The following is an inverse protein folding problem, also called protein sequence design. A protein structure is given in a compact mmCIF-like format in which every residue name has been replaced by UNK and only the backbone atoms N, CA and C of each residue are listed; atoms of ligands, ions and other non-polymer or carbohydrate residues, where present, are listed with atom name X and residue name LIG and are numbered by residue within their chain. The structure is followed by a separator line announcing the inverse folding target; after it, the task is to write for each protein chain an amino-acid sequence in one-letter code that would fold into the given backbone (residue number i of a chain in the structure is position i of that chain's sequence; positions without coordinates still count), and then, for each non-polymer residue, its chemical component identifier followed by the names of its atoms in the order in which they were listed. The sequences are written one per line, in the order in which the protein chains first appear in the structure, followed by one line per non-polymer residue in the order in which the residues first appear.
data_IF_508514443572
#
_entry.id   IF_508514443572
#
_cell.length_a   1.000
_cell.length_b   1.000
_cell.length_c   1.000
_cell.angle_alpha   90.00
_cell.angle_beta   90.00
_cell.angle_gamma   90.00
#
_symmetry.space_group_name_H-M   'P 1'
#
loop_
_entity.id
_entity.type
_entity.pdbx_description
1 polymer ?
#
# COMPACT_ATOMS: atom_id res chain seq x y z
N UNK A 1 29.01 -34.98 23.57
CA UNK A 1 27.74 -35.70 23.31
C UNK A 1 26.54 -34.73 22.78
N UNK A 2 26.99 -33.67 21.40
CA UNK A 2 25.93 -32.66 20.93
C UNK A 2 24.51 -33.86 20.42
N UNK A 3 23.25 -33.39 21.12
CA UNK A 3 22.09 -34.16 20.22
C UNK A 3 21.63 -33.35 19.34
N UNK A 4 22.07 -33.22 17.88
CA UNK A 4 21.21 -32.54 16.81
C UNK A 4 19.53 -32.91 16.43
N UNK A 5 18.87 -33.47 17.26
CA UNK A 5 18.09 -34.29 16.79
C UNK A 5 16.53 -33.33 17.14
N UNK A 6 16.45 -32.36 17.20
CA UNK A 6 15.41 -31.23 17.74
C UNK A 6 15.36 -29.91 16.73
N UNK A 7 16.35 -29.89 15.66
CA UNK A 7 16.03 -29.26 14.58
C UNK A 7 15.56 -29.68 13.69
N UNK A 8 15.72 -30.90 12.89
CA UNK A 8 14.75 -31.61 11.74
C UNK A 8 13.74 -31.66 11.87
N UNK A 9 13.16 -31.48 13.40
CA UNK A 9 11.63 -32.02 13.21
C UNK A 9 10.74 -30.79 12.82
N UNK A 10 11.20 -29.95 13.43
CA UNK A 10 10.53 -28.71 13.03
C UNK A 10 10.75 -28.09 11.73
N UNK A 11 11.51 -28.40 10.59
CA UNK A 11 11.82 -28.31 9.45
C UNK A 11 10.59 -29.23 8.67
N UNK A 12 10.43 -30.27 9.25
CA UNK A 12 9.53 -31.20 7.99
C UNK A 12 7.77 -30.77 8.06
N UNK A 13 7.64 -30.20 9.85
CA UNK A 13 6.45 -29.55 9.64
C UNK A 13 5.93 -27.93 9.15
N UNK A 14 6.72 -27.11 8.40
CA UNK A 14 6.40 -26.05 8.05
C UNK A 14 6.31 -26.32 6.37
N UNK A 15 7.08 -27.31 5.94
CA UNK A 15 6.58 -27.61 4.17
C UNK A 15 5.37 -28.75 3.76
N UNK A 16 4.57 -28.81 5.13
CA UNK A 16 3.17 -29.27 4.63
C UNK A 16 1.87 -28.37 4.44
N UNK A 17 2.56 -26.96 5.34
CA UNK A 17 0.91 -26.29 5.22
C UNK A 17 0.59 -25.44 3.65
N UNK A 18 1.06 -25.99 2.27
CA UNK A 18 1.11 -25.26 1.23
C UNK A 18 -0.07 -26.29 0.38
N UNK A 19 -0.75 -27.10 0.73
CA UNK A 19 -1.77 -27.83 -0.51
C UNK A 19 -2.87 -28.46 -0.11
N UNK A 20 -3.98 -27.33 0.93
CA UNK A 20 -5.21 -27.70 0.79
C UNK A 20 -5.68 -26.74 1.42
N UNK A 21 -6.61 -26.43 0.42
CA UNK A 21 -7.84 -24.92 0.73
C UNK A 21 -7.57 -23.71 -0.10
N UNK A 22 -8.38 -24.25 -1.38
CA UNK A 22 -9.49 -23.28 -1.64
C UNK A 22 -9.25 -23.45 -3.29
N UNK A 23 -10.00 -24.46 -4.24
CA UNK A 23 -10.25 -24.76 -5.38
C UNK A 23 -11.81 -25.36 -5.29
N UNK A 24 -12.84 -23.91 -6.02
CA UNK A 24 -14.10 -24.58 -6.96
C UNK A 24 -13.94 -23.48 -8.07
N UNK A 25 -13.65 -24.31 -8.49
CA UNK A 25 -14.69 -25.00 -9.31
C UNK A 25 -15.81 -24.15 -10.07
N UNK A 26 -16.19 -24.18 -11.05
CA UNK A 26 -17.95 -24.51 -12.12
C UNK A 26 -18.23 -22.92 -12.12
N UNK A 27 -18.51 -22.25 -13.06
CA UNK A 27 -19.03 -20.84 -13.53
C UNK A 27 -18.87 -20.84 -14.91
N UNK A 28 -18.93 -21.33 -15.96
CA UNK A 28 -19.17 -21.31 -17.49
C UNK A 28 -21.02 -20.51 -17.86
N UNK A 29 -21.32 -19.43 -17.80
CA UNK A 29 -22.20 -19.56 -19.15
C UNK A 29 -22.62 -18.30 -20.23
N UNK A 30 -22.13 -18.75 -21.08
CA UNK A 30 -22.56 -17.66 -22.34
C UNK A 30 -24.12 -17.95 -22.54
N UNK A 31 -24.15 -16.61 -22.27
CA UNK A 31 -26.16 -16.27 -22.32
C UNK A 31 -25.90 -14.95 -23.45
N UNK A 32 -26.30 -15.36 -24.61
CA UNK A 32 -25.82 -14.46 -25.93
C UNK A 32 -27.44 -13.28 -25.83
N UNK A 33 -27.63 -12.47 -25.34
CA UNK A 33 -28.67 -10.83 -25.47
C UNK A 33 -27.47 -10.44 -26.91
N UNK A 34 -28.21 -10.25 -28.15
CA UNK A 34 -27.69 -9.88 -29.80
C UNK A 34 -27.58 -7.90 -28.91
N UNK A 35 -27.01 -7.02 -30.25
CA UNK A 35 -26.79 -6.16 -30.11
C UNK A 35 -28.16 -5.24 -30.86
N UNK A 36 -29.13 -4.72 -30.08
CA UNK A 36 -29.83 -3.78 -29.91
C UNK A 36 -28.93 -2.38 -30.59
N UNK A 37 -28.84 -2.00 -31.71
CA UNK A 37 -28.64 -0.70 -32.45
C UNK A 37 -29.53 0.44 -31.65
N UNK A 38 -29.00 1.13 -31.25
CA UNK A 38 -30.00 2.63 -30.68
C UNK A 38 -29.84 3.18 -29.47
N UNK A 39 -28.85 3.07 -28.56
CA UNK A 39 -28.79 4.30 -27.77
C UNK A 39 -27.51 4.75 -27.89
N UNK A 40 -27.05 5.70 -28.69
CA UNK A 40 -25.66 6.31 -28.62
C UNK A 40 -25.56 7.20 -27.44
N UNK A 41 -25.46 6.29 -26.01
CA UNK A 41 -25.12 7.38 -25.11
C UNK A 41 -23.91 8.16 -25.38
N UNK A 42 -24.79 9.32 -25.24
CA UNK A 42 -23.54 10.66 -25.48
C UNK A 42 -22.26 10.63 -24.68
N UNK A 43 -20.76 10.61 -25.14
CA UNK A 43 -19.36 10.14 -24.28
C UNK A 43 -20.40 11.21 -23.19
N UNK A 44 -20.38 11.01 -21.94
CA UNK A 44 -20.71 11.82 -20.79
C UNK A 44 -19.16 12.50 -20.38
N UNK A 45 -19.52 13.39 -20.85
CA UNK A 45 -18.23 14.88 -20.56
C UNK A 45 -17.84 14.38 -19.00
N UNK A 46 -17.07 13.31 -18.94
CA UNK A 46 -16.47 12.99 -17.98
C UNK A 46 -15.00 14.01 -18.00
N UNK A 47 -14.98 15.13 -18.00
CA UNK A 47 -13.97 15.89 -17.43
C UNK A 47 -13.82 15.67 -16.34
N UNK A 48 -11.82 16.05 -16.19
CA UNK A 48 -11.48 15.44 -14.57
C UNK A 48 -12.55 16.40 -13.95
N UNK A 49 -12.82 15.69 -12.87
CA UNK A 49 -13.77 16.53 -11.58
C UNK A 49 -12.36 17.08 -10.98
N UNK A 50 -13.23 18.62 -10.79
CA UNK A 50 -12.18 19.71 -10.55
C UNK A 50 -11.97 19.60 -9.04
N UNK A 51 -13.14 18.33 -8.40
CA UNK A 51 -13.18 17.93 -7.27
C UNK A 51 -12.14 16.81 -6.21
N UNK A 52 -11.39 16.33 -6.80
CA UNK A 52 -10.60 15.10 -6.82
C UNK A 52 -9.78 15.75 -5.70
N UNK A 53 -9.53 16.61 -5.63
CA UNK A 53 -8.75 17.68 -4.02
C UNK A 53 -7.13 17.97 -4.99
N UNK A 54 -6.28 17.78 -3.90
CA UNK A 54 -5.40 17.67 -4.37
C UNK A 54 -4.26 16.25 -4.78
N UNK A 55 -3.77 16.49 -5.51
CA UNK A 55 -2.89 14.84 -5.87
C UNK A 55 -1.84 15.16 -5.43
N UNK A 56 -1.75 14.32 -4.53
CA UNK A 56 -0.35 13.84 -4.00
C UNK A 56 0.95 13.00 -4.93
N UNK A 57 2.30 13.29 -5.19
CA UNK A 57 2.87 12.35 -5.84
C UNK A 57 3.49 11.32 -4.62
N UNK A 58 4.07 10.27 -5.30
CA UNK A 58 4.17 8.97 -4.56
C UNK A 58 5.18 8.94 -3.63
N UNK A 59 6.33 10.04 -3.81
CA UNK A 59 7.96 10.46 -3.59
C UNK A 59 7.98 12.18 -3.83
N UNK A 60 9.07 12.34 -2.80
CA UNK A 60 9.40 13.45 -3.05
C UNK A 60 10.96 13.69 -3.72
N UNK A 61 11.43 14.90 -4.57
CA UNK A 61 12.69 15.14 -5.01
C UNK A 61 12.37 14.26 -6.72
N UNK A 62 13.77 13.68 -6.89
CA UNK A 62 14.27 13.17 -8.31
C UNK A 62 14.19 11.49 -8.01
N UNK A 63 13.74 11.14 -9.75
CA UNK A 63 14.00 9.91 -9.20
C UNK A 63 15.28 8.86 -8.69
N UNK A 64 16.50 9.44 -9.26
CA UNK A 64 17.41 9.28 -8.32
C UNK A 64 17.69 9.31 -6.95
N UNK A 65 16.86 9.81 -6.79
CA UNK A 65 17.27 10.04 -4.72
C UNK A 65 15.59 10.57 -4.86
N UNK A 66 14.89 9.68 -4.69
CA UNK A 66 13.33 9.93 -4.17
C UNK A 66 13.05 9.67 -2.51
N UNK A 67 12.93 10.74 -2.35
CA UNK A 67 12.44 10.82 -0.69
C UNK A 67 10.70 10.11 -0.48
N UNK A 68 10.73 9.00 0.48
CA UNK A 68 9.39 8.96 1.03
C UNK A 68 8.59 9.81 1.95
N UNK A 69 7.72 10.08 1.95
CA UNK A 69 6.72 11.52 2.84
C UNK A 69 5.15 10.49 3.63
N UNK A 70 5.20 10.90 4.70
CA UNK A 70 4.08 10.35 5.27
C UNK A 70 2.87 12.05 5.48
N UNK A 71 2.05 12.04 4.95
CA UNK A 71 0.63 12.74 5.39
C UNK A 71 -0.85 11.90 6.11
N UNK A 72 -0.54 12.27 7.15
CA UNK A 72 -1.95 12.29 8.00
C UNK A 72 -3.42 12.31 7.18
N UNK A 73 -3.60 11.14 7.15
CA UNK A 73 -5.00 10.77 6.55
C UNK A 73 -6.23 11.61 7.00
N UNK A 74 -5.85 12.55 8.10
CA UNK A 74 -6.76 13.90 8.40
C UNK A 74 -6.56 15.33 7.99
N UNK A 75 -5.60 15.33 7.39
CA UNK A 75 -5.24 16.54 7.08
C UNK A 75 -6.05 17.32 5.70
N UNK A 76 -6.14 18.56 5.91
CA UNK A 76 -7.09 18.99 4.42
C UNK A 76 -6.69 18.99 3.52
N UNK A 77 -5.00 19.19 3.32
CA UNK A 77 -4.08 19.86 2.38
C UNK A 77 -3.95 21.01 2.59
N UNK A 78 -4.77 22.01 3.01
CA UNK A 78 -4.83 23.60 3.07
C UNK A 78 -4.21 24.25 4.26
N UNK A 79 -4.45 23.19 6.11
CA UNK A 79 -4.05 23.94 6.89
C UNK A 79 -2.35 23.64 7.47
N UNK A 80 -1.72 24.78 7.16
CA UNK A 80 -0.25 24.39 7.72
C UNK A 80 0.55 23.63 8.30
N UNK A 81 0.99 22.42 8.51
CA UNK A 81 1.69 20.80 9.58
C UNK A 81 3.08 21.33 9.49
N UNK A 82 3.42 21.51 10.43
CA UNK A 82 5.32 21.13 10.91
C UNK A 82 5.47 20.16 9.97
N UNK A 83 6.97 20.20 9.99
CA UNK A 83 7.80 19.40 8.79
C UNK A 83 9.00 18.49 9.86
N UNK A 84 8.59 17.08 9.51
CA UNK A 84 10.12 16.58 10.33
C UNK A 84 10.34 15.99 9.30
N UNK A 85 11.72 15.67 9.34
CA UNK A 85 12.85 15.12 8.57
C UNK A 85 13.14 13.86 9.21
N UNK A 86 13.27 12.79 8.70
CA UNK A 86 13.85 12.06 9.45
C UNK A 86 15.01 11.53 8.53
N UNK A 87 16.50 11.20 8.99
CA UNK A 87 17.31 10.63 8.38
C UNK A 87 17.55 9.57 9.18
N UNK A 88 18.18 8.14 8.35
CA UNK A 88 18.30 7.37 9.16
C UNK A 88 20.37 7.16 9.00
N UNK A 89 20.50 5.99 10.05
CA UNK A 89 21.81 5.79 10.30
C UNK A 89 22.51 5.26 8.66
N UNK A 90 24.00 4.98 9.24
CA UNK A 90 24.76 3.78 8.13
C UNK A 90 23.93 2.64 8.28
N UNK A 91 23.52 1.70 7.85
CA UNK A 91 23.04 0.63 7.87
C UNK A 91 21.58 0.18 8.45
N UNK A 92 20.74 1.16 8.48
CA UNK A 92 19.49 1.22 8.02
C UNK A 92 18.74 1.72 7.05
N UNK A 93 17.11 1.96 7.12
CA UNK A 93 16.92 2.85 5.99
C UNK A 93 15.73 3.63 6.95
N UNK A 94 15.01 4.93 5.96
CA UNK A 94 13.77 5.54 6.40
C UNK A 94 12.71 5.10 7.33
N UNK A 95 11.63 3.45 6.70
CA UNK A 95 11.29 2.90 7.27
C UNK A 95 11.50 2.20 8.40
N UNK A 96 12.67 1.33 8.56
CA UNK A 96 12.89 0.73 9.79
C UNK A 96 13.01 1.93 11.16
N UNK A 97 13.97 3.04 11.06
CA UNK A 97 14.13 4.39 11.94
C UNK A 97 12.65 4.24 11.91
N UNK A 98 11.39 4.97 11.41
CA UNK A 98 10.36 5.51 11.46
C UNK A 98 9.56 4.53 12.05
N UNK A 99 9.98 3.04 11.46
CA UNK A 99 8.74 1.91 12.29
C UNK A 99 9.57 2.18 13.84
N UNK A 100 11.02 1.92 14.46
CA UNK A 100 11.38 1.68 15.77
C UNK A 100 10.71 2.96 16.65
N UNK A 101 10.82 4.25 15.93
CA UNK A 101 10.13 5.47 16.65
C UNK A 101 8.73 5.82 16.90
N UNK A 102 8.12 4.80 15.81
CA UNK A 102 6.79 5.05 15.68
C UNK A 102 6.48 6.70 15.19
N UNK A 103 7.01 6.94 14.26
CA UNK A 103 7.38 8.28 13.77
C UNK A 103 5.63 8.44 12.75
N UNK A 104 5.76 7.46 11.88
CA UNK A 104 4.12 7.68 11.36
C UNK A 104 2.74 7.95 12.41
N UNK A 105 2.71 6.92 13.27
CA UNK A 105 1.71 6.86 14.24
C UNK A 105 1.76 8.36 15.38
N UNK A 106 2.66 8.83 15.32
CA UNK A 106 3.18 10.15 15.85
C UNK A 106 2.65 11.15 15.18
N UNK A 107 3.09 11.22 13.52
CA UNK A 107 2.22 12.31 12.54
C UNK A 107 0.81 12.06 12.86
N UNK A 108 0.28 11.01 12.67
CA UNK A 108 -1.28 10.74 12.95
C UNK A 108 -1.93 11.62 13.81
N UNK A 109 -1.24 11.18 15.37
CA UNK A 109 -1.65 12.12 17.04
C UNK A 109 -1.50 13.50 16.84
N UNK A 110 -0.37 13.58 16.83
CA UNK A 110 0.55 15.09 17.15
C UNK A 110 0.00 15.93 15.97
N UNK A 111 0.15 15.97 14.23
CA UNK A 111 -0.24 16.36 13.27
C UNK A 111 1.20 16.75 12.97
N UNK A 112 1.62 16.47 12.24
CA UNK A 112 2.95 16.76 11.17
C UNK A 112 3.35 15.56 10.22
N UNK A 113 4.08 16.28 9.37
CA UNK A 113 4.45 15.96 8.03
C UNK A 113 5.82 15.13 8.67
N UNK A 114 5.85 13.64 7.63
CA UNK A 114 7.10 13.02 8.05
C UNK A 114 7.92 12.87 6.71
#
# INVERSE_FOLDING_TARGET
MTRPLSFALLFVLLLAGCFALFGCDGGTSPDDAGPTPGDAASPSDAGPSEDAGPVFPETLGPDERPAAYFLPSAHDGETPLPVIILLHGYGASGDAQSTYFRLERLARTEGFYL
#
